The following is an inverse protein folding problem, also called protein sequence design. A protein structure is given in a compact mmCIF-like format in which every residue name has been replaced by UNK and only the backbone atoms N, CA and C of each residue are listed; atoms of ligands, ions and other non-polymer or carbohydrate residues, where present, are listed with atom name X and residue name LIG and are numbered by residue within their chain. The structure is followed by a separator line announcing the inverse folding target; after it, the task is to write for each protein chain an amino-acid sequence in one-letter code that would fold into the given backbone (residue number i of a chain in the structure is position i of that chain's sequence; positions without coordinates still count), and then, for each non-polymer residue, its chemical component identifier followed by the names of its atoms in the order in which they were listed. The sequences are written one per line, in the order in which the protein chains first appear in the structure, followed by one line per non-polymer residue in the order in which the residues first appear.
data_IF_988620423248
#
_entry.id   IF_988620423248
#
_cell.length_a   1.000
_cell.length_b   1.000
_cell.length_c   1.000
_cell.angle_alpha   90.00
_cell.angle_beta   90.00
_cell.angle_gamma   90.00
#
_symmetry.space_group_name_H-M   'P 1'
#
loop_
_entity.id
_entity.type
_entity.pdbx_description
1 polymer ?
#
# COMPACT_ATOMS: atom_id res chain seq x y z
N UNK A 1 14.55 2.26 7.16
CA UNK A 1 15.01 2.82 8.98
C UNK A 1 13.17 3.31 9.17
N UNK A 2 13.26 2.85 10.54
CA UNK A 2 11.98 3.92 10.95
C UNK A 2 12.18 4.62 12.34
N UNK A 3 11.22 5.65 12.48
CA UNK A 3 11.53 6.74 13.51
C UNK A 3 9.52 6.07 14.49
N UNK A 4 9.90 5.88 15.72
CA UNK A 4 8.49 5.94 16.50
C UNK A 4 9.10 6.71 17.71
N UNK A 5 8.17 7.86 17.78
CA UNK A 5 7.97 8.78 18.77
C UNK A 5 7.27 8.42 20.03
N UNK A 6 7.30 8.88 21.17
CA UNK A 6 6.71 9.02 22.30
C UNK A 6 5.25 9.13 22.32
N UNK A 7 4.82 9.52 21.03
CA UNK A 7 3.40 10.66 21.51
C UNK A 7 2.61 10.16 20.17
N UNK A 8 2.35 8.25 19.74
CA UNK A 8 1.62 8.00 18.57
C UNK A 8 2.36 8.64 17.53
N UNK A 9 3.14 9.27 17.35
CA UNK A 9 4.03 9.55 15.71
C UNK A 9 4.63 8.90 15.04
N UNK A 10 4.86 7.69 13.83
CA UNK A 10 5.85 7.45 13.63
C UNK A 10 6.16 7.79 11.79
N UNK A 11 7.51 7.51 11.91
CA UNK A 11 7.74 7.97 10.00
C UNK A 11 8.41 7.05 9.94
N UNK A 12 8.52 6.41 8.24
CA UNK A 12 9.38 5.47 7.62
C UNK A 12 10.05 6.28 6.37
N UNK A 13 10.91 6.11 5.93
CA UNK A 13 12.00 5.68 4.87
C UNK A 13 12.03 4.64 4.75
N UNK A 14 12.60 4.41 3.51
CA UNK A 14 12.81 3.10 2.92
C UNK A 14 13.73 3.06 1.27
N UNK A 15 14.72 2.75 1.19
CA UNK A 15 15.56 2.43 -0.30
C UNK A 15 15.47 0.96 -0.68
N UNK A 16 14.59 0.86 -1.87
CA UNK A 16 14.19 -0.44 -2.18
C UNK A 16 14.92 -1.14 -3.51
N UNK A 17 15.29 -2.48 -3.77
CA UNK A 17 15.60 -2.62 -4.97
C UNK A 17 14.27 -3.01 -6.02
N UNK A 18 13.45 -3.32 -4.66
CA UNK A 18 11.89 -4.24 -6.03
C UNK A 18 11.96 -5.19 -5.64
N UNK A 19 10.76 -5.86 -6.50
CA UNK A 19 10.97 -7.41 -6.00
C UNK A 19 9.58 -8.18 -7.33
N UNK A 20 10.62 -9.21 -7.93
CA UNK A 20 9.34 -9.70 -9.34
C UNK A 20 8.32 -11.28 -8.35
N UNK A 21 7.98 -11.09 -7.22
CA UNK A 21 7.21 -12.08 -6.56
C UNK A 21 5.86 -11.53 -7.02
N UNK A 22 5.33 -10.21 -6.89
CA UNK A 22 3.95 -10.26 -7.34
C UNK A 22 3.41 -9.09 -8.41
N UNK A 23 4.77 -9.19 -9.35
CA UNK A 23 4.30 -8.42 -10.73
C UNK A 23 5.05 -9.49 -11.75
N UNK A 24 4.39 -9.53 -13.11
CA UNK A 24 4.78 -10.37 -14.41
C UNK A 24 5.49 -9.84 -15.23
N UNK A 25 6.51 -8.73 -15.00
CA UNK A 25 7.52 -8.57 -15.34
C UNK A 25 8.74 -7.57 -13.83
N UNK A 26 10.03 -8.20 -14.79
CA UNK A 26 10.90 -7.28 -13.84
C UNK A 26 10.26 -5.92 -13.45
N UNK A 27 10.54 -5.67 -12.28
CA UNK A 27 10.53 -4.53 -11.54
C UNK A 27 11.49 -4.11 -10.63
N UNK A 28 12.96 -4.68 -10.47
CA UNK A 28 13.88 -4.29 -9.75
C UNK A 28 14.46 -3.17 -10.37
N UNK A 29 15.20 -2.47 -9.62
CA UNK A 29 15.79 -1.26 -10.26
C UNK A 29 16.77 -1.93 -11.18
N UNK A 30 16.88 -0.75 -12.20
CA UNK A 30 17.45 -1.04 -13.22
C UNK A 30 19.18 -0.40 -13.49
N UNK A 31 19.26 0.60 -12.50
CA UNK A 31 19.97 1.81 -12.28
C UNK A 31 20.63 1.55 -11.01
N UNK A 32 21.35 2.34 -10.42
CA UNK A 32 21.95 3.07 -9.31
C UNK A 32 20.81 3.75 -8.75
N UNK A 33 19.70 3.99 -8.72
CA UNK A 33 18.45 4.59 -8.04
C UNK A 33 17.68 3.79 -7.60
N UNK A 34 17.63 3.70 -6.41
CA UNK A 34 16.90 2.89 -5.77
C UNK A 34 15.45 3.24 -5.58
N UNK A 35 14.53 2.46 -5.36
CA UNK A 35 13.17 3.19 -5.33
C UNK A 35 13.05 3.52 -3.93
N UNK A 36 12.24 4.60 -3.86
CA UNK A 36 12.02 5.26 -2.27
C UNK A 36 10.88 5.40 -1.80
N UNK A 37 10.50 4.78 -0.64
CA UNK A 37 9.55 5.12 0.35
C UNK A 37 9.47 5.83 1.47
N UNK A 38 8.45 6.86 1.38
CA UNK A 38 8.51 7.67 3.08
C UNK A 38 6.77 7.24 3.44
N UNK A 39 6.75 7.14 4.33
CA UNK A 39 5.55 7.22 5.44
C UNK A 39 5.01 7.53 6.48
N UNK A 40 4.12 8.13 7.22
CA UNK A 40 4.12 9.00 8.40
C UNK A 40 2.59 8.11 8.49
N UNK A 41 2.58 7.96 10.16
CA UNK A 41 1.34 7.80 10.90
C UNK A 41 1.28 8.06 12.03
N UNK A 42 0.03 8.70 12.75
CA UNK A 42 -0.14 8.87 14.09
C UNK A 42 -1.24 7.96 14.70
N UNK A 43 -1.15 7.99 15.61
CA UNK A 43 -2.22 6.64 16.69
C UNK A 43 -2.41 7.09 17.56
N UNK A 44 -3.59 7.13 18.11
CA UNK A 44 -4.12 7.17 19.69
C UNK A 44 -5.01 6.31 19.81
N UNK A 45 -5.62 5.91 21.13
CA UNK A 45 -6.95 5.58 21.82
C UNK A 45 -7.92 5.97 20.83
N UNK A 46 -8.03 6.80 19.68
CA UNK A 46 -9.85 7.14 18.86
C UNK A 46 -9.23 5.82 17.93
N UNK A 47 -7.90 4.89 17.24
CA UNK A 47 -7.82 4.67 16.09
C UNK A 47 -6.16 4.97 15.88
N UNK A 48 -5.99 5.24 13.92
CA UNK A 48 -5.01 5.62 13.50
C UNK A 48 -5.11 6.37 12.46
N UNK A 49 -4.33 7.29 11.87
CA UNK A 49 -3.81 7.89 10.49
C UNK A 49 -2.86 7.65 9.91
N UNK A 50 -2.50 6.80 9.08
CA UNK A 50 -1.01 6.50 7.94
C UNK A 50 -1.34 6.67 6.66
N UNK A 51 0.00 7.54 6.03
CA UNK A 51 -0.10 7.48 4.61
C UNK A 51 1.03 7.74 4.49
N UNK A 52 1.35 6.50 3.16
CA UNK A 52 2.71 6.30 2.54
C UNK A 52 3.13 6.59 1.18
N UNK A 53 3.74 6.57 0.26
CA UNK A 53 4.10 7.39 -0.63
C UNK A 53 5.38 6.21 -0.97
N UNK A 54 5.30 6.05 -2.84
CA UNK A 54 6.63 5.44 -3.30
C UNK A 54 6.65 6.24 -4.27
N UNK A 55 8.06 5.86 -4.96
CA UNK A 55 9.02 6.74 -5.88
C UNK A 55 9.40 5.17 -6.54
N UNK A 56 8.71 4.62 -7.64
CA UNK A 56 9.12 3.62 -8.48
C UNK A 56 10.41 4.59 -9.43
N UNK A 57 11.62 4.02 -9.17
CA UNK A 57 12.99 4.63 -10.07
C UNK A 57 12.53 3.86 -11.06
N UNK A 58 12.41 2.62 -11.74
CA UNK A 58 12.52 2.06 -12.81
C UNK A 58 11.67 2.71 -13.50
N UNK A 59 10.00 2.84 -13.12
CA UNK A 59 9.14 3.19 -13.91
C UNK A 59 8.64 4.88 -14.28
N UNK A 60 9.81 5.80 -13.46
CA UNK A 60 9.92 6.70 -13.16
C UNK A 60 8.40 7.30 -12.12
N UNK A 61 7.56 6.03 -11.71
CA UNK A 61 6.09 6.76 -11.43
C UNK A 61 6.03 6.71 -10.23
N UNK A 62 4.66 7.52 -9.28
CA UNK A 62 4.76 7.51 -8.40
C UNK A 62 3.69 6.81 -8.07
N UNK A 63 3.62 6.00 -6.47
CA UNK A 63 2.16 5.44 -5.89
C UNK A 63 2.15 6.07 -4.09
N UNK A 64 0.92 6.07 -3.68
CA UNK A 64 0.83 6.88 -2.52
C UNK A 64 -0.83 5.74 -2.24
N UNK A 65 -0.59 5.51 -0.55
CA UNK A 65 -2.07 4.75 -0.02
C UNK A 65 -1.81 5.96 1.27
N UNK A 66 -3.33 6.14 1.75
CA UNK A 66 -3.77 6.80 3.35
C UNK A 66 -5.09 5.88 3.44
N UNK A 67 -4.54 5.44 4.80
CA UNK A 67 -5.89 4.57 5.59
C UNK A 67 -6.14 5.56 6.62
N UNK A 68 -6.93 4.95 7.08
CA UNK A 68 -7.59 5.50 8.62
C UNK A 68 -8.61 4.32 9.48
N UNK A 69 -8.28 4.41 10.41
CA UNK A 69 -8.72 3.14 11.44
C UNK A 69 -9.44 4.15 12.31
N UNK A 70 -10.76 3.57 12.52
CA UNK A 70 -11.46 4.35 13.77
C UNK A 70 -12.23 3.61 14.93
N UNK A 71 -12.04 3.03 16.40
CA UNK A 71 -12.21 2.73 17.03
C UNK A 71 -13.98 3.32 17.38
N UNK A 72 -14.67 2.68 17.49
CA UNK A 72 -16.35 3.19 17.29
C UNK A 72 -16.70 2.63 18.94
N UNK A 73 -15.99 1.90 19.04
CA UNK A 73 -16.13 1.01 20.89
C UNK A 73 -15.19 0.05 21.05
N UNK A 74 -14.41 -0.22 22.04
CA UNK A 74 -13.82 -0.92 22.79
C UNK A 74 -13.79 -2.43 22.08
N UNK A 75 -14.96 -2.95 21.06
CA UNK A 75 -14.96 -4.03 20.77
C UNK A 75 -15.51 -3.62 19.19
N UNK A 76 -15.48 -2.73 18.57
CA UNK A 76 -16.08 -2.33 17.34
C UNK A 76 -15.49 -1.37 16.39
N UNK A 77 -14.54 -1.65 15.84
CA UNK A 77 -13.84 -1.18 15.00
C UNK A 77 -14.02 -0.78 13.19
N UNK A 78 -13.47 0.28 12.54
CA UNK A 78 -13.45 0.35 10.77
C UNK A 78 -12.59 0.90 10.60
N UNK A 79 -12.00 0.44 9.37
CA UNK A 79 -10.85 0.97 8.77
C UNK A 79 -11.47 1.67 7.00
N UNK A 80 -10.89 2.44 6.29
CA UNK A 80 -10.98 2.80 5.00
C UNK A 80 -9.02 3.09 4.40
N UNK A 81 -8.99 2.45 3.07
CA UNK A 81 -8.05 2.52 2.57
C UNK A 81 -7.67 3.09 1.09
N UNK A 82 -7.91 4.78 0.92
CA UNK A 82 -7.72 4.92 -0.63
C UNK A 82 -5.80 4.79 -1.36
N UNK A 83 -6.13 4.17 -2.52
CA UNK A 83 -4.91 4.52 -3.27
C UNK A 83 -4.79 4.84 -4.38
N UNK A 84 -3.36 5.82 -4.58
CA UNK A 84 -3.42 6.07 -6.13
C UNK A 84 -2.28 5.43 -6.88
N UNK A 85 -2.22 5.48 -7.73
CA UNK A 85 -0.77 5.34 -8.57
C UNK A 85 -0.58 6.18 -10.22
N UNK A 86 0.10 6.73 -10.59
CA UNK A 86 0.35 7.73 -11.49
C UNK A 86 0.76 6.61 -13.08
N UNK A 87 1.38 5.26 -12.19
CA UNK A 87 1.51 4.71 -13.49
C UNK A 87 0.33 3.81 -14.23
N UNK A 88 0.00 4.25 -15.19
CA UNK A 88 -0.96 3.20 -16.39
C UNK A 88 -0.85 2.14 -16.19
N UNK A 89 -2.15 1.61 -16.82
CA UNK A 89 -2.01 -0.10 -16.33
C UNK A 89 -1.49 -0.51 -18.55
N UNK A 90 -0.54 -1.70 -18.28
CA UNK A 90 -0.20 -2.21 -19.61
C UNK A 90 -1.34 -3.36 -19.47
N UNK A 91 -1.20 -4.02 -21.25
CA UNK A 91 -2.20 -5.47 -21.43
C UNK A 91 -1.29 -6.16 -22.41
N UNK A 92 -1.80 -7.34 -21.61
CA UNK A 92 -1.05 -8.71 -22.88
C UNK A 92 -1.88 -9.49 -23.48
N UNK A 93 -1.63 -10.37 -24.13
CA UNK A 93 -2.32 -11.18 -24.70
C UNK A 93 -1.77 -12.60 -24.74
N UNK A 94 -2.73 -13.31 -24.08
CA UNK A 94 -2.19 -14.78 -23.68
C UNK A 94 -2.32 -15.65 -24.94
N UNK A 95 -1.48 -16.92 -24.88
CA UNK A 95 -1.64 -17.83 -25.70
C UNK A 95 -3.03 -18.23 -26.67
N UNK A 96 -4.21 -18.11 -26.01
CA UNK A 96 -5.51 -18.36 -26.59
C UNK A 96 -6.49 -16.98 -26.99
N UNK A 97 -5.51 -16.21 -26.86
CA UNK A 97 -6.35 -15.10 -27.69
C UNK A 97 -7.00 -13.49 -26.55
N UNK A 98 -6.74 -13.84 -25.00
CA UNK A 98 -7.47 -13.12 -24.11
C UNK A 98 -6.61 -12.17 -23.61
N UNK A 99 -7.17 -10.86 -23.32
CA UNK A 99 -6.35 -9.95 -23.07
C UNK A 99 -6.06 -9.75 -21.38
N UNK A 100 -5.02 -9.59 -20.92
CA UNK A 100 -4.81 -9.43 -19.15
C UNK A 100 -4.16 -8.64 -18.98
N UNK A 101 -4.43 -7.34 -17.64
CA UNK A 101 -3.48 -7.19 -17.36
C UNK A 101 -2.65 -7.34 -16.83
N UNK A 102 -1.03 -6.46 -17.03
CA UNK A 102 0.33 -7.02 -16.78
C UNK A 102 0.52 -6.07 -15.22
N UNK A 103 0.93 -6.69 -14.56
CA UNK A 103 1.42 -5.81 -12.90
C UNK A 103 2.58 -5.52 -13.13
N UNK A 104 2.82 -4.31 -13.76
CA UNK A 104 4.51 -3.78 -14.25
C UNK A 104 4.93 -2.76 -13.53
N UNK A 105 4.07 -2.62 -12.08
CA UNK A 105 4.99 -1.64 -10.67
C UNK A 105 4.36 -2.26 -9.48
N UNK A 106 5.99 -2.21 -9.08
CA UNK A 106 6.39 -2.21 -7.87
C UNK A 106 5.35 -2.01 -6.88
N UNK A 107 4.68 -1.03 -6.86
CA UNK A 107 4.16 -0.24 -6.14
C UNK A 107 2.67 0.34 -5.85
N UNK A 108 2.29 0.23 -7.41
CA UNK A 108 0.91 -0.08 -7.50
C UNK A 108 0.23 -1.15 -8.50
N UNK A 109 -0.13 -2.51 -7.62
CA UNK A 109 -0.44 -3.97 -7.77
C UNK A 109 -1.90 -4.19 -8.46
N UNK A 110 -2.61 -2.62 -7.98
CA UNK A 110 -4.75 -2.59 -8.35
C UNK A 110 -4.77 -2.01 -9.94
N UNK A 111 -5.66 -2.25 -10.50
CA UNK A 111 -6.53 -1.99 -11.54
C UNK A 111 -6.76 -0.06 -11.42
N UNK A 112 -6.42 0.69 -12.65
CA UNK A 112 -6.93 1.97 -12.78
C UNK A 112 -6.09 2.83 -11.75
N UNK A 113 -6.06 3.81 -12.19
CA UNK A 113 -5.23 4.73 -10.83
C UNK A 113 -5.84 4.70 -9.41
N UNK A 114 -6.88 4.47 -9.14
CA UNK A 114 -7.25 4.50 -8.19
C UNK A 114 -8.07 3.37 -7.53
N UNK A 115 -7.80 2.73 -6.27
CA UNK A 115 -8.21 2.09 -5.63
C UNK A 115 -8.32 2.40 -4.08
N UNK A 116 -9.27 0.91 -3.80
CA UNK A 116 -10.02 2.04 -2.30
C UNK A 116 -10.86 0.75 -1.99
N UNK A 117 -10.27 0.40 -0.22
CA UNK A 117 -10.69 -0.57 0.29
C UNK A 117 -11.31 -0.59 1.79
N UNK A 118 -11.72 -1.06 2.63
CA UNK A 118 -12.71 -0.92 3.82
C UNK A 118 -12.85 -1.89 4.25
N UNK A 119 -13.04 -1.96 5.88
CA UNK A 119 -13.52 -3.27 6.49
C UNK A 119 -13.98 -2.80 7.91
N UNK A 120 -14.38 -3.93 8.46
CA UNK A 120 -14.79 -3.42 9.98
C UNK A 120 -14.36 -4.63 10.44
N UNK A 121 -13.91 -4.48 12.03
CA UNK A 121 -13.94 -5.92 13.06
C UNK A 121 -14.48 -5.32 13.93
N UNK A 122 -14.86 -6.98 14.64
CA UNK A 122 -15.91 -7.32 16.01
C UNK A 122 -15.31 -8.19 17.25
N UNK A 123 -14.74 -7.94 17.94
CA UNK A 123 -14.43 -8.52 19.18
C UNK A 123 -15.60 -9.24 19.99
N UNK A 124 -15.65 -10.39 19.71
CA UNK A 124 -16.76 -10.91 20.04
C UNK A 124 -16.19 -11.45 21.71
N UNK A 125 -15.27 -11.93 21.57
CA UNK A 125 -14.54 -12.54 22.96
C UNK A 125 -12.56 -11.96 23.14
N UNK A 126 -12.34 -12.24 24.35
CA UNK A 126 -10.92 -11.74 24.43
C UNK A 126 -10.00 -12.52 23.38
N UNK A 127 -10.37 -13.21 22.64
CA UNK A 127 -9.45 -14.72 22.21
C UNK A 127 -10.09 -14.32 20.82
N UNK A 128 -11.28 -13.89 20.39
CA UNK A 128 -11.79 -14.43 18.93
C UNK A 128 -12.56 -12.44 18.10
N UNK A 129 -11.77 -12.82 17.09
CA UNK A 129 -11.99 -11.21 16.27
C UNK A 129 -12.52 -11.53 14.83
N UNK A 130 -13.74 -10.73 14.61
CA UNK A 130 -14.18 -11.05 13.39
C UNK A 130 -13.70 -9.78 12.53
N UNK A 131 -13.28 -9.77 10.92
CA UNK A 131 -12.71 -9.18 10.13
C UNK A 131 -13.24 -9.18 8.50
#
# INVERSE_FOLDING_TARGET
YTFTGGNGFSAILSLEEGGNGDSDVDVTLNDYTPHIVGGLKYAGGWGSIAAVAAYDARNEEWAGKVRGDVNITDRFSVWVQGGYKSNDDTYAVDGAGYSYRVIDSFYGTWGGDWAVWGGAAFKATEKATFN
#
